data_IF_310965717580
#
_entry.id   IF_310965717580
#
_cell.length_a   1.000
_cell.length_b   1.000
_cell.length_c   1.000
_cell.angle_alpha   90.00
_cell.angle_beta   90.00
_cell.angle_gamma   90.00
#
_symmetry.space_group_name_H-M   'P 1'
#
loop_
_entity.id
_entity.type
_entity.pdbx_description
1 polymer ?
#
# COMPACT_ATOMS: atom_id res chain seq x y z
N UNK A 1 -27.72 -4.41 -7.61
CA UNK A 1 -26.91 -4.43 -6.39
C UNK A 1 -25.62 -3.04 -6.44
N UNK A 2 -25.74 -1.95 -5.34
CA UNK A 2 -24.79 -1.12 -6.12
C UNK A 2 -23.26 -1.50 -6.16
N UNK A 3 -22.76 -0.91 -7.49
CA UNK A 3 -21.48 -1.13 -8.35
C UNK A 3 -20.65 -0.81 -7.19
N UNK A 4 -20.05 -0.80 -6.10
CA UNK A 4 -18.70 -0.74 -6.17
C UNK A 4 -17.63 0.43 -6.39
N UNK A 5 -17.33 1.27 -6.09
CA UNK A 5 -16.34 2.99 -7.26
C UNK A 5 -15.51 2.30 -7.18
N UNK A 6 -14.59 1.67 -6.10
CA UNK A 6 -12.95 1.47 -6.86
C UNK A 6 -12.57 -0.20 -6.76
N UNK A 7 -11.50 -0.51 -7.34
CA UNK A 7 -11.05 -1.90 -7.55
C UNK A 7 -9.93 -2.20 -6.91
N UNK A 8 -9.87 -3.16 -5.55
CA UNK A 8 -8.59 -2.87 -4.60
C UNK A 8 -8.40 -4.29 -5.40
N UNK A 9 -7.02 -4.58 -5.43
CA UNK A 9 -5.96 -5.57 -6.09
C UNK A 9 -5.22 -6.22 -5.01
N UNK A 10 -5.45 -7.10 -4.01
CA UNK A 10 -4.84 -7.64 -2.61
C UNK A 10 -3.29 -8.55 -3.21
N UNK A 11 -2.23 -8.33 -3.71
CA UNK A 11 -1.28 -9.26 -3.93
C UNK A 11 -0.76 -10.17 -2.67
N UNK A 12 -0.62 -11.26 -2.29
CA UNK A 12 -0.58 -12.01 -1.42
C UNK A 12 0.54 -13.04 -1.74
N UNK A 13 1.48 -13.53 -0.72
CA UNK A 13 2.21 -14.57 -0.47
C UNK A 13 2.20 -15.85 0.75
N UNK A 14 0.36 -15.80 0.85
CA UNK A 14 -0.25 -16.46 1.72
C UNK A 14 0.50 -16.96 3.02
N UNK A 15 1.92 -15.58 3.55
CA UNK A 15 2.42 -16.07 5.17
C UNK A 15 1.53 -15.06 6.01
N UNK A 16 2.37 -15.48 6.94
CA UNK A 16 1.96 -14.78 8.35
C UNK A 16 1.33 -13.19 8.19
N UNK A 17 1.59 -12.40 7.68
CA UNK A 17 1.68 -10.76 7.33
C UNK A 17 0.24 -10.90 6.50
N UNK A 18 -0.51 -11.76 5.94
CA UNK A 18 -1.31 -11.41 4.74
C UNK A 18 -2.65 -11.37 5.51
N UNK A 19 -3.01 -12.09 6.66
CA UNK A 19 -4.12 -11.77 7.62
C UNK A 19 -4.61 -9.86 8.21
N UNK A 20 -3.22 -9.62 8.45
CA UNK A 20 -2.97 -8.37 8.64
C UNK A 20 -3.17 -7.50 7.31
N UNK A 21 -2.83 -7.73 6.42
CA UNK A 21 -2.43 -6.91 5.09
C UNK A 21 -3.96 -6.96 4.58
N UNK A 22 -4.88 -7.99 4.83
CA UNK A 22 -6.60 -8.16 3.96
C UNK A 22 -7.08 -7.24 5.34
N UNK A 23 -7.12 -7.51 6.48
CA UNK A 23 -7.74 -6.64 7.66
C UNK A 23 -7.34 -5.02 7.79
N UNK A 24 -5.94 -4.60 6.62
CA UNK A 24 -5.98 -3.08 6.40
C UNK A 24 -6.65 -2.74 4.85
N UNK A 25 -6.99 -4.00 4.00
CA UNK A 25 -7.56 -3.43 2.94
C UNK A 25 -8.89 -3.42 3.23
N UNK A 26 -9.64 -4.28 3.93
CA UNK A 26 -10.55 -4.26 4.71
C UNK A 26 -11.04 -2.77 4.67
N UNK A 27 -10.64 -2.26 5.97
CA UNK A 27 -10.49 -0.84 6.75
C UNK A 27 -10.40 0.17 5.19
N UNK A 28 -9.54 -0.20 4.07
CA UNK A 28 -9.76 1.02 3.38
C UNK A 28 -10.93 0.49 2.51
N UNK A 29 -11.48 -0.60 1.88
CA UNK A 29 -12.63 -0.44 1.23
C UNK A 29 -13.96 -0.18 1.93
N UNK A 30 -13.57 -0.40 3.47
CA UNK A 30 -15.16 0.48 3.70
C UNK A 30 -14.79 1.76 4.09
N UNK A 31 -13.34 2.59 4.21
CA UNK A 31 -13.76 3.77 3.57
C UNK A 31 -13.88 4.46 2.01
N UNK A 32 -13.80 4.24 1.44
CA UNK A 32 -14.01 4.72 -0.36
C UNK A 32 -14.70 3.53 -0.70
N UNK A 33 -15.76 2.47 -1.14
CA UNK A 33 -16.84 1.76 -1.23
C UNK A 33 -15.96 0.75 -2.31
N UNK A 34 -14.95 0.24 -1.89
CA UNK A 34 -14.04 -0.62 -2.45
C UNK A 34 -14.52 -2.16 -2.86
N UNK A 35 -14.29 -2.59 -3.61
CA UNK A 35 -14.47 -4.30 -4.18
C UNK A 35 -12.67 -4.87 -3.88
N UNK A 36 -12.72 -6.15 -2.77
CA UNK A 36 -11.70 -6.66 -2.85
C UNK A 36 -11.53 -7.64 -3.61
N UNK A 37 -10.44 -8.15 -3.84
CA UNK A 37 -9.83 -9.31 -5.04
C UNK A 37 -8.41 -9.51 -3.87
N UNK A 38 -8.17 -10.96 -3.61
CA UNK A 38 -7.40 -10.78 -3.58
C UNK A 38 -6.74 -11.84 -4.68
N UNK A 39 -5.42 -11.78 -4.75
CA UNK A 39 -4.50 -13.05 -5.85
C UNK A 39 -3.20 -13.54 -5.11
N UNK A 40 -3.41 -14.70 -5.55
CA UNK A 40 -2.20 -15.69 -4.95
C UNK A 40 -1.43 -16.66 -6.63
N UNK A 41 -0.33 -15.60 -6.70
CA UNK A 41 0.27 -16.93 -7.38
C UNK A 41 2.00 -17.54 -7.13
N UNK A 42 1.83 -18.70 -7.42
CA UNK A 42 2.30 -19.65 -6.71
C UNK A 42 3.33 -19.83 -8.05
N UNK A 43 4.57 -19.80 -7.42
CA UNK A 43 5.78 -19.94 -8.74
C UNK A 43 6.09 -21.45 -8.94
N UNK A 44 5.89 -21.47 -10.45
CA UNK A 44 5.90 -23.15 -10.94
C UNK A 44 6.99 -23.63 -10.94
N UNK A 45 8.42 -22.71 -10.63
CA UNK A 45 9.44 -23.46 -10.15
C UNK A 45 9.68 -24.22 -8.75
N UNK A 46 8.78 -23.45 -7.93
CA UNK A 46 8.47 -24.32 -6.55
C UNK A 46 7.80 -26.06 -6.74
N UNK A 47 7.38 -25.59 -8.00
CA UNK A 47 6.09 -27.07 -7.93
C UNK A 47 6.58 -28.12 -8.96
N UNK A 48 7.42 -27.55 -9.79
CA UNK A 48 7.94 -28.42 -10.37
C UNK A 48 9.52 -28.79 -10.60
N UNK A 49 9.49 -29.81 -9.48
CA UNK A 49 11.20 -30.28 -9.31
C UNK A 49 11.33 -32.01 -9.77
N UNK A 50 10.67 -32.15 -10.89
CA UNK A 50 10.60 -33.98 -10.76
C UNK A 50 10.12 -33.67 -12.68
N UNK A 51 11.05 -34.84 -13.20
CA UNK A 51 11.44 -35.34 -14.46
C UNK A 51 9.60 -36.04 -15.16
N UNK A 52 9.12 -36.68 -14.28
CA UNK A 52 7.95 -37.06 -15.34
C UNK A 52 6.67 -35.88 -15.04
N UNK A 53 5.88 -35.80 -15.94
CA UNK A 53 5.18 -35.28 -16.32
C UNK A 53 3.59 -35.28 -15.82
N UNK A 54 3.33 -36.79 -15.28
CA UNK A 54 2.32 -37.03 -14.64
C UNK A 54 2.83 -36.71 -13.31
N UNK A 55 3.65 -36.99 -13.08
CA UNK A 55 3.99 -36.83 -11.42
C UNK A 55 4.00 -34.94 -11.51
N UNK A 56 4.64 -34.39 -12.12
CA UNK A 56 4.51 -32.96 -12.18
C UNK A 56 2.65 -32.33 -12.34
N UNK A 57 2.07 -32.97 -13.14
CA UNK A 57 0.79 -32.43 -13.15
C UNK A 57 -0.47 -32.83 -11.39
N UNK A 58 0.08 -34.37 -10.99
CA UNK A 58 -0.46 -34.11 -9.92
C UNK A 58 0.08 -33.75 -8.37
N UNK A 59 1.30 -32.88 -8.74
CA UNK A 59 2.15 -32.11 -7.65
C UNK A 59 1.01 -30.59 -7.72
N UNK A 60 1.56 -30.23 -9.30
CA UNK A 60 0.42 -28.67 -9.66
C UNK A 60 -0.61 -28.86 -8.85
N UNK A 61 -1.68 -29.96 -8.93
CA UNK A 61 -3.15 -29.86 -8.75
C UNK A 61 -3.49 -30.16 -7.27
N UNK A 62 -2.17 -31.10 -6.57
CA UNK A 62 -2.19 -30.78 -4.84
C UNK A 62 -1.39 -29.46 -4.79
N UNK A 63 -0.67 -28.80 -5.36
CA UNK A 63 -0.29 -27.39 -4.36
C UNK A 63 -1.66 -26.43 -4.56
N UNK A 64 -2.18 -26.59 -5.91
CA UNK A 64 -3.61 -25.88 -6.37
C UNK A 64 -4.68 -26.14 -5.15
N UNK A 65 -5.02 -27.30 -4.80
CA UNK A 65 -5.72 -27.05 -3.67
C UNK A 65 -5.22 -27.16 -2.56
N UNK A 66 -4.25 -27.39 -1.87
CA UNK A 66 -3.98 -27.37 -0.32
C UNK A 66 -3.72 -24.87 -0.99
N UNK A 67 -3.44 -24.38 -1.46
CA UNK A 67 -3.78 -22.96 -1.84
C UNK A 67 -4.89 -22.48 -1.66
N UNK A 68 -5.90 -23.26 -2.80
CA UNK A 68 -7.37 -22.72 -2.99
C UNK A 68 -7.79 -23.12 -1.49
N UNK A 69 -7.43 -23.96 -0.11
CA UNK A 69 -8.26 -24.50 0.69
C UNK A 69 -7.65 -23.17 1.46
N UNK A 70 -6.31 -22.88 1.61
CA UNK A 70 -6.08 -22.36 2.77
C UNK A 70 -6.71 -20.52 2.04
N UNK A 71 -6.56 -20.20 1.18
CA UNK A 71 -6.98 -18.95 0.78
C UNK A 71 -8.83 -18.82 1.03
N UNK A 72 -9.62 -20.25 1.25
CA UNK A 72 -10.94 -19.64 1.49
C UNK A 72 -11.17 -19.90 2.68
N UNK A 73 -10.36 -20.64 3.88
CA UNK A 73 -10.16 -20.45 5.51
C UNK A 73 -9.82 -19.24 5.73
N UNK A 74 -9.23 -18.63 5.25
CA UNK A 74 -8.52 -17.11 5.59
C UNK A 74 -9.71 -16.20 5.11
N UNK A 75 -10.35 -16.09 4.15
CA UNK A 75 -11.18 -14.87 3.44
C UNK A 75 -12.42 -15.54 4.30
N UNK A 76 -12.92 -16.58 4.69
CA UNK A 76 -13.90 -17.42 5.59
C UNK A 76 -13.64 -16.68 7.16
N UNK A 77 -12.86 -16.74 7.50
CA UNK A 77 -12.38 -15.80 8.73
C UNK A 77 -13.07 -14.61 9.03
N UNK A 78 -12.18 -13.86 8.00
CA UNK A 78 -12.39 -12.54 7.75
C UNK A 78 -13.74 -11.91 7.24
N UNK A 79 -14.13 -12.73 6.35
CA UNK A 79 -15.69 -12.37 6.06
C UNK A 79 -16.60 -12.40 7.15
N UNK A 80 -16.67 -13.51 7.75
CA UNK A 80 -17.41 -13.50 8.83
C UNK A 80 -17.31 -12.36 9.90
N UNK A 81 -15.98 -12.30 10.02
CA UNK A 81 -15.72 -11.15 11.43
C UNK A 81 -16.15 -9.65 11.04
N UNK A 82 -16.25 -9.13 9.79
CA UNK A 82 -16.21 -7.86 9.26
C UNK A 82 -17.07 -7.45 8.47
N UNK A 83 -17.96 -8.79 8.44
CA UNK A 83 -19.40 -8.55 6.93
C UNK A 83 -18.92 -7.83 5.98
N UNK A 84 -17.60 -9.09 5.24
CA UNK A 84 -17.24 -8.34 3.86
C UNK A 84 -16.98 -9.40 2.66
N UNK A 85 -17.48 -9.41 1.33
CA UNK A 85 -17.10 -9.78 0.65
C UNK A 85 -15.95 -10.03 -0.09
N UNK A 86 -15.41 -10.97 -0.01
CA UNK A 86 -13.83 -10.68 -0.71
C UNK A 86 -13.38 -12.07 -1.85
N UNK A 87 -13.12 -11.47 -3.08
CA UNK A 87 -13.10 -12.33 -4.05
C UNK A 87 -11.07 -12.92 -4.26
N UNK A 88 -11.59 -13.68 -4.72
CA UNK A 88 -10.14 -14.61 -4.93
C UNK A 88 -9.90 -15.01 -6.23
N UNK A 89 -8.47 -14.73 -6.55
CA UNK A 89 -8.04 -15.74 -8.08
C UNK A 89 -6.37 -16.41 -7.49
N UNK A 90 -6.27 -17.64 -7.80
CA UNK A 90 -4.89 -18.60 -7.25
C UNK A 90 -4.42 -18.95 -9.25
N UNK A 91 -3.39 -18.66 -9.10
CA UNK A 91 -2.19 -18.77 -10.56
C UNK A 91 -0.94 -19.78 -10.59
N UNK A 92 -0.84 -20.37 -11.33
CA UNK A 92 0.33 -20.81 -10.68
C UNK A 92 1.20 -20.51 -12.54
N UNK A 93 2.40 -19.67 -12.08
CA UNK A 93 3.11 -19.31 -13.29
C UNK A 93 4.46 -18.75 -12.39
N UNK A 94 4.83 -17.60 -13.63
CA UNK A 94 5.75 -16.73 -13.28
C UNK A 94 5.21 -15.50 -12.61
N UNK A 95 5.56 -15.67 -11.51
CA UNK A 95 4.58 -14.33 -10.73
C UNK A 95 4.95 -12.90 -11.49
N UNK A 96 5.88 -12.81 -11.65
CA UNK A 96 5.73 -11.14 -12.35
C UNK A 96 4.56 -11.23 -13.51
N UNK A 97 4.78 -12.16 -14.37
CA UNK A 97 3.58 -12.16 -15.75
C UNK A 97 2.68 -12.51 -15.36
N UNK A 98 2.62 -13.30 -14.40
CA UNK A 98 0.79 -13.31 -14.05
C UNK A 98 0.24 -12.20 -13.64
N UNK A 99 0.83 -11.38 -12.63
CA UNK A 99 0.56 -10.07 -12.06
C UNK A 99 0.60 -8.96 -13.17
N UNK A 100 1.34 -9.10 -14.13
CA UNK A 100 0.94 -8.30 -15.17
C UNK A 100 0.12 -8.39 -16.31
N UNK A 101 -0.23 -9.81 -16.52
CA UNK A 101 -1.29 -10.25 -16.96
C UNK A 101 -2.34 -9.99 -16.24
N UNK A 102 -3.15 -10.24 -15.19
CA UNK A 102 -4.01 -9.61 -14.37
C UNK A 102 -4.24 -8.20 -14.33
N UNK A 103 -3.32 -7.12 -14.10
CA UNK A 103 -3.22 -6.10 -14.25
C UNK A 103 -4.06 -5.11 -15.32
N UNK A 104 -2.92 -5.57 -16.43
CA UNK A 104 -3.76 -5.60 -17.78
C UNK A 104 -4.91 -5.75 -18.16
N UNK A 105 -5.49 -6.69 -17.65
CA UNK A 105 -7.19 -7.42 -18.08
C UNK A 105 -7.93 -6.94 -16.98
N UNK A 106 -7.54 -6.60 -15.28
CA UNK A 106 -8.73 -6.14 -14.61
C UNK A 106 -8.81 -4.48 -14.05
N UNK A 107 -7.58 -3.76 -14.57
CA UNK A 107 -7.39 -2.75 -14.01
C UNK A 107 -7.86 -1.77 -12.46
N UNK A 108 -6.92 -2.51 -12.06
CA UNK A 108 -7.18 -2.54 -10.53
C UNK A 108 -7.06 -0.83 -10.56
N UNK A 109 -7.91 0.08 -9.41
CA UNK A 109 -7.51 1.59 -9.19
C UNK A 109 -5.95 1.12 -7.73
N UNK A 110 -6.43 0.36 -6.83
CA UNK A 110 -5.42 0.38 -6.08
C UNK A 110 -4.81 -1.15 -5.50
N UNK A 111 -3.71 -1.46 -5.57
CA UNK A 111 -2.69 -2.11 -5.43
C UNK A 111 -2.32 -2.66 -3.83
N UNK A 112 -2.55 -3.63 -3.39
CA UNK A 112 -2.25 -3.38 -1.81
C UNK A 112 -1.20 -4.97 -1.82
N UNK A 113 -0.12 -4.34 -0.94
CA UNK A 113 0.95 -4.57 -0.58
C UNK A 113 1.10 -5.23 0.92
N UNK A 114 1.19 -6.63 1.49
CA UNK A 114 2.02 -6.35 2.87
C UNK A 114 3.38 -5.96 2.95
N UNK A 115 3.64 -5.36 3.84
CA UNK A 115 5.11 -5.25 4.31
C UNK A 115 5.73 -6.26 4.69
N UNK A 116 6.70 -6.75 4.16
CA UNK A 116 7.65 -7.60 4.67
C UNK A 116 8.59 -7.64 5.71
N UNK A 117 8.88 -8.05 6.79
CA UNK A 117 9.76 -8.05 7.60
C UNK A 117 10.80 -8.32 6.91
N UNK A 118 11.89 -7.04 6.65
CA UNK A 118 13.27 -7.02 6.23
C UNK A 118 14.31 -7.98 6.85
N UNK A 119 14.24 -9.11 6.31
CA UNK A 119 16.05 -9.97 6.87
C UNK A 119 16.90 -9.32 6.05
N UNK A 120 18.29 -8.97 7.05
CA UNK A 120 18.92 -8.11 6.53
C UNK A 120 19.93 -8.67 5.39
N UNK A 121 19.57 -9.68 5.38
CA UNK A 121 20.44 -10.76 4.09
C UNK A 121 20.17 -11.48 2.86
N UNK A 122 18.64 -11.04 2.56
CA UNK A 122 17.83 -11.38 1.45
C UNK A 122 18.01 -10.10 0.28
N UNK A 123 18.74 -9.67 -0.17
CA UNK A 123 18.48 -8.83 -1.15
C UNK A 123 18.48 -10.16 -2.45
N UNK A 124 18.63 -11.12 -3.01
CA UNK A 124 18.22 -11.60 -3.94
C UNK A 124 17.12 -12.73 -3.64
N UNK A 125 15.77 -12.34 -3.93
CA UNK A 125 14.19 -12.28 -4.30
C UNK A 125 13.76 -11.62 -4.72
N UNK A 126 13.00 -12.17 -5.98
CA UNK A 126 11.92 -11.07 -6.72
C UNK A 126 11.13 -10.30 -6.11
N UNK A 127 11.80 -9.07 -5.62
CA UNK A 127 10.83 -8.19 -4.69
C UNK A 127 9.73 -7.24 -5.68
N UNK A 128 8.85 -7.78 -5.50
CA UNK A 128 7.36 -7.58 -6.01
C UNK A 128 7.16 -6.50 -5.62
N UNK A 129 7.38 -5.75 -4.37
CA UNK A 129 6.99 -4.25 -3.77
C UNK A 129 7.88 -3.33 -5.16
N UNK A 130 9.09 -3.33 -5.62
CA UNK A 130 9.79 -2.98 -6.58
C UNK A 130 9.42 -2.58 -7.55
N UNK A 131 9.14 -4.03 -8.11
CA UNK A 131 8.54 -4.54 -9.08
C UNK A 131 7.36 -3.42 -9.65
N UNK A 132 5.91 -3.41 -8.71
CA UNK A 132 4.55 -2.74 -8.55
C UNK A 132 5.24 -1.54 -8.49
N UNK A 133 6.21 -1.01 -8.04
CA UNK A 133 6.33 0.44 -7.40
C UNK A 133 6.84 1.37 -8.87
N UNK A 134 7.72 0.08 -9.61
CA UNK A 134 8.04 0.51 -11.31
C UNK A 134 7.00 0.67 -12.41
N UNK A 135 5.93 -0.81 -12.39
CA UNK A 135 5.06 -1.11 -13.41
C UNK A 135 3.54 -0.12 -13.26
N UNK A 136 2.95 -0.10 -12.15
CA UNK A 136 1.74 -0.15 -11.35
C UNK A 136 1.95 1.54 -12.00
N UNK A 137 0.79 2.00 -12.15
CA UNK A 137 1.01 3.96 -12.08
C UNK A 137 -0.53 4.56 -11.24
N UNK A 138 -1.02 3.51 -11.14
CA UNK A 138 -2.50 3.63 -9.72
C UNK A 138 -1.72 3.75 -8.71
N UNK A 139 -2.67 3.91 -7.56
CA UNK A 139 -2.38 3.90 -6.16
C UNK A 139 -1.60 2.76 -5.43
N UNK A 140 -1.04 2.99 -4.82
CA UNK A 140 0.08 1.49 -4.03
C UNK A 140 -0.56 1.50 -2.66
N UNK A 141 -1.07 0.92 -1.78
CA UNK A 141 -0.60 0.58 -0.46
C UNK A 141 0.16 -0.56 0.18
N UNK A 142 0.92 0.02 1.18
CA UNK A 142 1.99 -0.60 1.74
C UNK A 142 1.07 -0.66 3.55
N UNK A 143 0.56 -2.07 3.10
CA UNK A 143 -0.44 -2.32 4.76
C UNK A 143 1.30 -3.01 5.95
N UNK A 144 1.48 -1.53 6.84
CA UNK A 144 2.19 -2.24 7.96
C UNK A 144 1.12 -3.69 8.68
N UNK A 145 2.77 -4.56 9.39
CA UNK A 145 2.42 -5.21 10.60
C UNK A 145 2.15 -4.92 11.64
N UNK A 146 2.60 -4.07 11.98
CA UNK A 146 3.54 -3.62 13.54
C UNK A 146 2.28 -2.53 13.99
N UNK A 147 1.92 -1.89 13.16
CA UNK A 147 0.84 -0.61 12.80
C UNK A 147 -0.37 -1.09 11.98
N UNK A 148 -1.17 -1.74 11.62
CA UNK A 148 -1.81 -1.99 10.46
C UNK A 148 -2.96 -1.12 10.63
N UNK A 149 -3.72 -0.85 9.48
CA UNK A 149 -5.52 -0.28 9.58
C UNK A 149 -5.86 -1.19 10.19
N UNK A 150 -6.99 -0.82 11.39
CA UNK A 150 -7.96 -1.60 11.61
C UNK A 150 -9.31 -1.20 11.36
N UNK A 151 -10.57 -2.12 10.62
CA UNK A 151 -11.64 -1.97 10.32
C UNK A 151 -12.61 -1.16 10.99
N UNK A 152 -12.74 -1.47 12.60
CA UNK A 152 -13.71 -0.60 12.99
C UNK A 152 -12.77 0.27 14.20
N UNK A 153 -11.04 0.71 14.29
CA UNK A 153 -10.62 1.88 14.45
C UNK A 153 -10.77 3.15 13.19
N UNK A 154 -10.62 4.11 14.21
CA UNK A 154 -10.29 5.92 13.52
C UNK A 154 -9.78 5.76 12.88
N UNK A 155 -9.47 6.41 11.67
CA UNK A 155 -8.21 6.84 10.74
C UNK A 155 -7.67 7.58 11.57
N UNK A 156 -6.41 7.74 11.86
CA UNK A 156 -5.03 8.77 12.41
C UNK A 156 -4.29 8.64 10.93
N UNK A 157 -4.69 9.89 9.83
CA UNK A 157 -4.44 10.54 8.73
C UNK A 157 -3.06 11.03 8.64
N UNK A 158 -1.82 10.83 8.56
CA UNK A 158 -0.98 11.57 7.92
C UNK A 158 -0.31 11.85 6.58
N UNK A 159 0.24 13.46 6.24
CA UNK A 159 0.38 13.44 4.52
C UNK A 159 1.38 14.01 4.96
N UNK A 160 2.36 13.80 4.04
CA UNK A 160 3.75 14.26 3.67
C UNK A 160 3.88 14.70 2.55
N UNK A 161 4.55 15.82 2.88
CA UNK A 161 5.12 16.84 2.06
C UNK A 161 4.38 17.86 1.32
N UNK A 162 2.57 17.84 1.84
CA UNK A 162 1.18 18.88 1.82
C UNK A 162 0.29 18.27 0.99
N UNK A 163 -1.02 18.82 1.56
CA UNK A 163 -1.96 18.27 1.04
C UNK A 163 -2.37 18.35 -0.35
N UNK A 164 -1.48 19.28 -0.84
CA UNK A 164 -1.33 19.18 -2.55
C UNK A 164 -1.18 18.06 -3.59
N UNK A 165 -0.17 17.18 -2.46
CA UNK A 165 0.14 15.91 -2.72
C UNK A 165 -1.08 14.88 -2.55
N UNK A 166 -1.81 14.88 -1.99
CA UNK A 166 -3.34 13.89 -2.10
C UNK A 166 -3.98 14.10 -3.59
N UNK A 167 -3.76 15.63 -4.33
CA UNK A 167 -5.00 15.37 -5.40
C UNK A 167 -4.17 14.30 -6.09
N UNK A 168 -4.04 13.68 -6.82
CA UNK A 168 -3.54 12.69 -7.37
C UNK A 168 -3.84 10.88 -6.83
N UNK A 169 -4.82 11.47 -5.52
CA UNK A 169 -5.11 10.04 -4.99
C UNK A 169 -6.83 10.33 -5.10
N UNK A 170 -7.55 9.79 -6.32
CA UNK A 170 -8.84 9.89 -6.63
C UNK A 170 -10.00 9.93 -5.67
N UNK A 171 -9.41 9.01 -4.02
CA UNK A 171 -10.37 9.23 -3.59
C UNK A 171 -9.91 9.88 -2.10
N UNK A 172 -9.06 11.04 -2.26
CA UNK A 172 -8.38 11.24 -1.17
C UNK A 172 -9.40 12.50 -0.60
N UNK A 173 -10.88 12.89 -0.63
CA UNK A 173 -11.54 13.25 -0.21
C UNK A 173 -12.35 12.30 0.48
N UNK A 174 -12.81 10.86 0.28
CA UNK A 174 -13.16 10.01 0.95
C UNK A 174 -12.72 9.44 2.23
N UNK A 175 -11.30 9.31 2.28
CA UNK A 175 -10.11 9.28 3.29
C UNK A 175 -9.94 10.50 3.79
N UNK A 176 -10.17 11.79 3.92
CA UNK A 176 -9.92 12.83 4.57
C UNK A 176 -11.42 13.13 5.67
N UNK A 177 -12.76 12.83 4.86
CA UNK A 177 -13.68 12.63 5.71
C UNK A 177 -13.47 11.30 6.67
N UNK A 178 -13.55 10.67 6.92
CA UNK A 178 -13.04 9.62 7.66
C UNK A 178 -11.99 9.84 8.60
N UNK A 179 -10.75 10.77 8.76
CA UNK A 179 -10.17 10.73 9.32
C UNK A 179 -10.13 12.15 10.90
N UNK A 180 -9.77 11.26 11.65
CA UNK A 180 -9.70 12.60 12.86
C UNK A 180 -9.06 13.21 12.35
N UNK A 181 -9.81 14.48 13.03
CA UNK A 181 -9.53 15.99 12.88
C UNK A 181 -8.61 16.34 14.41
N UNK A 182 -7.38 17.02 14.31
CA UNK A 182 -6.99 17.86 13.43
C UNK A 182 -5.94 16.86 12.21
N UNK A 183 -5.94 16.96 10.66
CA UNK A 183 -4.96 16.07 10.13
C UNK A 183 -3.87 16.42 10.15
N UNK A 184 -2.95 15.75 10.09
CA UNK A 184 -1.34 15.70 10.53
C UNK A 184 -0.52 15.96 9.07
N UNK A 185 -0.06 16.87 9.24
CA UNK A 185 0.72 17.42 7.83
C UNK A 185 2.17 17.18 7.80
N UNK A 186 3.24 16.35 7.74
CA UNK A 186 4.37 16.31 8.04
C UNK A 186 5.28 17.12 6.27
N UNK A 187 5.75 17.78 7.16
CA UNK A 187 7.10 18.31 6.01
C UNK A 187 8.65 18.14 6.45
N UNK A 188 9.55 17.69 5.16
CA UNK A 188 10.95 17.48 5.41
C UNK A 188 11.66 18.81 4.47
N UNK A 189 12.52 19.84 4.78
CA UNK A 189 12.64 20.93 4.13
C UNK A 189 14.60 20.42 4.53
N UNK A 190 15.07 21.20 3.61
CA UNK A 190 16.81 21.39 3.53
C UNK A 190 16.87 22.33 4.48
N UNK A 191 17.56 22.61 5.42
CA UNK A 191 18.05 23.39 6.26
C UNK A 191 18.69 24.12 5.28
N UNK A 192 18.03 25.64 4.29
CA UNK A 192 19.08 26.64 4.12
C UNK A 192 17.65 27.67 4.17
N UNK A 193 17.50 28.98 4.61
CA UNK A 193 17.43 30.23 4.38
C UNK A 193 15.78 29.97 4.94
N UNK A 194 14.70 29.93 6.19
CA UNK A 194 14.19 30.14 6.78
C UNK A 194 13.20 31.37 5.99
N UNK A 195 12.94 31.72 5.31
CA UNK A 195 11.50 32.60 5.14
C UNK A 195 10.57 31.65 5.80
N UNK A 196 9.94 32.10 6.90
CA UNK A 196 8.45 31.49 7.23
C UNK A 196 7.64 31.90 6.18
N UNK A 197 6.83 31.32 5.35
CA UNK A 197 6.49 31.65 4.82
C UNK A 197 5.39 30.90 5.66
N UNK A 198 4.65 31.56 6.56
CA UNK A 198 3.61 30.54 7.58
C UNK A 198 2.05 30.98 6.39
N UNK A 199 1.79 30.19 5.50
CA UNK A 199 1.02 30.37 4.80
C UNK A 199 -0.30 30.23 6.02
N UNK A 200 -0.83 31.27 5.80
CA UNK A 200 -1.98 31.69 6.91
C UNK A 200 -2.91 30.85 6.20
N UNK A 201 -3.45 29.68 5.60
CA UNK A 201 -4.32 28.85 5.51
C UNK A 201 -4.41 27.66 6.99
N UNK A 202 -4.46 28.11 8.31
CA UNK A 202 -4.50 27.33 9.05
C UNK A 202 -6.01 27.31 9.39
N UNK A 203 -6.59 26.65 8.69
CA UNK A 203 -8.05 26.43 9.61
C UNK A 203 -7.76 25.09 10.20
N UNK A 204 -8.64 25.48 11.27
CA UNK A 204 -8.31 25.28 12.52
C UNK A 204 -8.81 23.51 12.43
N UNK A 205 -8.54 23.15 11.33
CA UNK A 205 -8.58 21.60 11.25
C UNK A 205 -7.27 20.70 10.89
N UNK A 206 -6.06 21.32 10.61
CA UNK A 206 -4.81 20.96 10.37
C UNK A 206 -3.55 21.53 11.53
N UNK A 207 -2.60 20.41 11.43
CA UNK A 207 -1.92 20.41 12.68
C UNK A 207 -0.39 20.38 11.39
N UNK A 208 0.76 21.17 11.59
CA UNK A 208 2.12 21.04 10.43
C UNK A 208 3.60 20.57 11.46
N UNK A 209 3.80 19.41 11.02
CA UNK A 209 5.04 19.09 11.72
C UNK A 209 5.93 19.07 10.58
N UNK A 210 7.23 20.09 11.06
CA UNK A 210 8.43 19.94 10.04
C UNK A 210 9.48 19.40 10.56
N UNK A 211 10.08 18.89 9.92
CA UNK A 211 11.39 18.09 10.29
C UNK A 211 12.45 18.56 9.30
N UNK A 212 14.07 18.75 9.89
CA UNK A 212 14.73 19.16 8.87
C UNK A 212 15.23 17.92 8.55
N UNK A 213 15.88 18.25 7.32
CA UNK A 213 16.48 16.74 6.14
C UNK A 213 17.98 16.75 6.86
N UNK A 214 18.05 15.01 6.98
CA UNK A 214 19.27 15.18 7.50
C UNK A 214 19.25 13.07 7.42
N UNK A 215 20.17 13.10 7.60
CA UNK A 215 20.50 11.05 8.21
C UNK A 215 19.33 10.52 8.67
N UNK A 216 18.89 11.06 9.83
CA UNK A 216 18.14 10.68 10.70
C UNK A 216 16.46 11.18 10.30
N UNK A 217 16.38 12.03 9.30
CA UNK A 217 15.42 12.53 9.15
C UNK A 217 13.69 11.20 9.58
N UNK A 218 13.95 10.50 8.29
CA UNK A 218 13.20 9.70 8.84
C UNK A 218 13.13 8.44 9.52
N UNK A 219 13.72 8.50 10.70
CA UNK A 219 13.60 7.65 11.77
C UNK A 219 13.37 8.36 12.80
N UNK A 220 13.19 9.63 13.11
CA UNK A 220 12.78 10.64 13.48
C UNK A 220 11.14 10.84 13.63
N UNK A 221 10.77 10.78 12.01
CA UNK A 221 9.30 10.76 11.47
C UNK A 221 8.97 9.60 11.85
N UNK A 222 9.35 8.28 12.03
CA UNK A 222 8.41 7.18 11.53
C UNK A 222 8.05 7.16 13.59
N UNK A 223 9.35 7.70 14.71
CA UNK A 223 9.32 7.57 16.19
C UNK A 223 7.81 8.49 16.15
N UNK A 224 7.86 10.02 15.63
CA UNK A 224 7.08 10.55 15.39
C UNK A 224 5.45 10.30 15.09
N UNK A 225 5.56 9.91 14.16
CA UNK A 225 4.16 9.14 13.57
C UNK A 225 3.20 8.00 14.41
N UNK A 226 4.40 7.29 15.23
CA UNK A 226 4.04 6.24 15.96
C UNK A 226 3.71 7.05 17.46
N UNK A 227 4.18 7.68 17.88
CA UNK A 227 3.63 8.66 19.17
C UNK A 227 2.38 9.50 19.15
N UNK A 228 2.04 9.90 17.43
CA UNK A 228 0.74 10.41 17.53
C UNK A 228 -0.26 9.07 16.85
N UNK A 229 0.16 8.30 16.80
CA UNK A 229 -0.64 7.01 16.41
C UNK A 229 -1.20 7.12 15.56
N UNK A 230 -0.67 7.70 14.24
CA UNK A 230 -0.76 7.54 12.67
C UNK A 230 -0.48 6.19 12.42
N UNK A 231 -1.51 5.45 11.37
CA UNK A 231 -2.18 4.31 11.56
C UNK A 231 -2.20 4.82 9.24
N UNK A 232 -2.17 5.47 8.72
CA UNK A 232 -2.11 5.65 7.13
C UNK A 232 -1.06 7.02 7.48
N UNK A 233 -0.16 6.83 6.29
CA UNK A 233 0.52 7.81 6.27
C UNK A 233 0.44 7.84 3.92
N UNK A 234 -0.42 9.05 3.75
CA UNK A 234 -0.41 9.35 2.16
C UNK A 234 1.51 10.13 2.24
N UNK A 235 1.36 9.44 0.91
CA UNK A 235 2.82 9.76 0.22
C UNK A 235 2.95 10.12 -1.35
N UNK A 236 3.01 11.26 -1.90
CA UNK A 236 3.24 11.35 -3.60
C UNK A 236 4.61 10.70 -3.84
N UNK A 237 4.23 10.05 -4.94
CA UNK A 237 5.59 9.30 -5.87
C UNK A 237 6.10 9.78 -7.06
N UNK A 238 4.78 10.84 -7.65
CA UNK A 238 5.24 11.82 -8.66
C UNK A 238 6.50 12.59 -8.17
N UNK A 239 7.68 12.13 -9.01
CA UNK A 239 8.61 13.66 -8.88
C UNK A 239 8.73 14.49 -10.17
N UNK A 240 7.57 14.93 -10.52
CA UNK A 240 7.51 16.20 -11.56
C UNK A 240 8.44 17.26 -11.01
N UNK A 241 9.22 17.62 -11.34
CA UNK A 241 10.24 19.03 -11.07
C UNK A 241 9.51 20.13 -11.30
N UNK A 242 7.74 19.91 -11.54
CA UNK A 242 7.57 21.22 -12.32
C UNK A 242 8.13 22.87 -11.12
N UNK A 243 8.59 23.92 -11.64
CA UNK A 243 9.20 25.18 -11.24
C UNK A 243 8.89 25.72 -10.11
N UNK A 244 8.01 24.74 -9.31
CA UNK A 244 7.73 25.46 -8.01
C UNK A 244 8.71 25.07 -7.14
N UNK A 245 9.46 26.25 -6.48
CA UNK A 245 10.87 25.89 -5.40
C UNK A 245 10.18 25.87 -4.26
N UNK A 246 9.86 24.98 -4.33
CA UNK A 246 9.56 24.09 -2.36
C UNK A 246 10.39 23.38 -1.96
N UNK A 247 11.07 23.97 -1.23
CA UNK A 247 12.87 23.33 -0.45
C UNK A 247 12.60 21.79 0.13
N UNK A 248 11.45 21.15 -0.72
CA UNK A 248 11.15 20.18 0.08
C UNK A 248 12.45 18.97 -0.25
N UNK A 249 12.48 18.00 0.34
CA UNK A 249 14.04 17.44 -0.32
C UNK A 249 13.01 15.88 -0.31
N UNK A 250 13.80 15.14 -1.51
CA UNK A 250 13.06 14.33 -2.69
C UNK A 250 13.63 12.81 -1.21
N UNK A 251 12.73 12.62 -0.80
CA UNK A 251 12.57 11.26 0.06
C UNK A 251 13.06 10.22 -0.81
N UNK A 252 14.02 9.18 -0.91
CA UNK A 252 13.67 7.50 -1.46
C UNK A 252 12.82 6.82 -1.01
N UNK A 253 11.75 6.80 -1.88
CA UNK A 253 10.64 5.72 -1.65
C UNK A 253 10.39 4.14 -0.88
N UNK A 254 12.02 3.73 -1.15
CA UNK A 254 12.27 2.45 -0.55
C UNK A 254 12.64 2.80 0.60
N UNK A 255 13.67 3.56 0.84
CA UNK A 255 14.37 3.84 2.30
C UNK A 255 12.64 4.16 3.10
N UNK A 256 11.76 5.34 2.48
CA UNK A 256 10.58 5.64 3.41
C UNK A 256 9.68 4.16 3.56
N UNK A 257 9.29 3.38 2.88
CA UNK A 257 9.00 1.66 3.11
C UNK A 257 9.49 0.98 4.08
N UNK A 258 10.86 1.21 4.37
CA UNK A 258 11.74 0.06 4.88
C UNK A 258 11.48 0.58 6.18
N UNK A 259 12.13 1.97 6.53
CA UNK A 259 12.48 2.59 7.63
C UNK A 259 10.66 3.03 8.60
N UNK A 260 9.41 3.66 8.02
CA UNK A 260 8.77 3.49 8.53
C UNK A 260 7.66 2.25 8.96
N UNK A 261 6.96 2.09 10.15
CA UNK A 261 6.04 1.35 10.74
C UNK A 261 4.55 1.22 10.75
N UNK A 262 4.04 2.28 9.89
CA UNK A 262 2.69 2.94 9.84
C UNK A 262 2.59 2.18 7.81
N UNK A 263 1.34 1.99 8.00
CA UNK A 263 0.62 1.59 6.50
C UNK A 263 0.60 3.01 5.85
N UNK A 264 1.11 2.73 4.56
CA UNK A 264 1.37 3.94 3.52
C UNK A 264 0.42 3.60 2.41
N UNK A 265 -0.07 4.91 1.89
CA UNK A 265 -0.60 5.07 0.86
C UNK A 265 0.21 5.90 -0.44
N UNK A 266 0.72 5.12 -1.58
CA UNK A 266 1.31 6.00 -2.29
C UNK A 266 0.41 6.61 -3.41
N UNK A 267 0.41 7.38 -3.82
CA UNK A 267 -0.14 8.10 -4.89
C UNK A 267 0.25 7.61 -6.17
N UNK A 268 -0.74 7.71 -7.49
CA UNK A 268 -0.72 6.99 -8.82
C UNK A 268 0.15 8.28 -9.33
N UNK A 269 0.76 7.73 -10.62
CA UNK A 269 1.35 8.79 -11.29
C UNK A 269 0.57 9.83 -12.26
N UNK A 270 0.87 10.95 -12.07
CA UNK A 270 -0.41 11.74 -12.91
C UNK A 270 -1.06 11.60 -14.21
N UNK A 271 0.11 11.06 -14.89
CA UNK A 271 -0.24 10.61 -16.13
C UNK A 271 -1.61 9.66 -16.67
N UNK A 272 -1.91 8.87 -15.54
CA UNK A 272 -2.94 7.47 -15.59
C UNK A 272 -4.53 7.94 -15.72
N UNK A 273 -4.63 9.30 -15.77
CA UNK A 273 -6.32 9.67 -15.93
C UNK A 273 -6.55 10.49 -16.71
N UNK A 274 -6.20 10.41 -17.90
CA UNK A 274 -6.19 11.20 -19.30
C UNK A 274 -6.85 9.94 -19.90
N UNK A 275 -8.04 9.22 -19.25
CA UNK A 275 -8.40 8.07 -21.07
C UNK A 275 -10.22 8.04 -20.21
#
# INVERSE_FOLDING_TARGET
MKKNKYKILVLTDLKDSTSTTIKSTISLSKMIDGDIELFYVKNASDVVKQDNQLSAIRTINGEYRAANKKIQNLIKSVSDDYHVTINYRLAIGNVKNEIVTYIEEHQPDIIVLGKRKSKPLNFIGDNITDFILKTHNGVIMIAANENPLEPNKKLSLGILNGIEQTSNIVFAEDLISYAQKPLKLFKIIKSSNTTKETNSLADKQTVEYVFEHGDNSISTLSNYLSKKNINLLCIDRDKKDGNNKVNTSKLDIKDVISKLNVSLLLSGNSNSYLH
#
